data_IF_880463068129
#
_entry.id   IF_880463068129
#
_cell.length_a   1.000
_cell.length_b   1.000
_cell.length_c   1.000
_cell.angle_alpha   90.00
_cell.angle_beta   90.00
_cell.angle_gamma   90.00
#
_symmetry.space_group_name_H-M   'P 1'
#
loop_
_entity.id
_entity.type
_entity.pdbx_description
1 polymer ?
#
# COMPACT_ATOMS: atom_id res chain seq x y z
N UNK A 1 22.46 20.89 7.09
CA UNK A 1 21.61 21.13 6.86
C UNK A 1 20.81 19.46 6.87
N UNK A 2 20.53 18.75 8.25
CA UNK A 2 20.22 17.99 7.73
C UNK A 2 18.46 17.53 7.43
N UNK A 3 18.09 16.97 6.34
CA UNK A 3 16.86 17.43 5.60
C UNK A 3 16.21 15.91 6.53
N UNK A 4 15.10 16.08 7.27
CA UNK A 4 14.53 14.90 8.22
C UNK A 4 13.63 14.73 7.23
N UNK A 5 14.03 13.51 6.32
CA UNK A 5 12.53 12.62 5.46
C UNK A 5 11.92 11.99 7.01
N UNK A 6 10.60 11.96 6.71
CA UNK A 6 9.79 11.05 7.52
C UNK A 6 10.58 9.68 7.52
N UNK A 7 10.33 8.49 8.49
CA UNK A 7 10.98 7.69 7.72
C UNK A 7 10.06 6.48 6.68
N UNK A 8 8.94 6.62 6.89
CA UNK A 8 7.82 6.08 6.04
C UNK A 8 7.39 6.94 4.16
N UNK A 9 7.32 5.98 3.34
CA UNK A 9 7.69 6.12 1.96
C UNK A 9 6.84 5.44 1.28
N UNK A 10 6.33 5.52 0.42
CA UNK A 10 5.08 4.75 -0.53
C UNK A 10 6.36 3.44 -1.27
N UNK A 11 6.09 2.63 -1.61
CA UNK A 11 7.27 1.51 -2.10
C UNK A 11 6.24 1.67 -3.70
N UNK A 12 4.62 0.95 -3.58
CA UNK A 12 4.11 0.71 -4.61
C UNK A 12 2.83 1.57 -4.99
N UNK A 13 2.49 1.62 -5.86
CA UNK A 13 1.22 2.19 -5.93
C UNK A 13 0.27 1.50 -7.14
N UNK A 14 -0.85 0.86 -6.43
CA UNK A 14 -2.10 0.42 -7.09
C UNK A 14 -3.66 1.23 -8.07
N UNK A 15 -4.62 0.18 -8.02
CA UNK A 15 -5.65 1.17 -8.30
C UNK A 15 -6.66 -0.11 -8.30
N UNK A 16 -7.78 0.36 -7.80
CA UNK A 16 -9.15 -0.62 -7.85
C UNK A 16 -10.37 0.33 -8.05
N UNK A 17 -11.03 0.15 -8.78
CA UNK A 17 -11.90 1.35 -9.01
C UNK A 17 -11.69 2.68 -9.24
N UNK A 18 -11.81 3.81 -8.31
CA UNK A 18 -11.85 5.23 -8.23
C UNK A 18 -11.00 5.19 -7.48
N UNK A 19 -10.60 4.57 -6.54
CA UNK A 19 -9.15 4.50 -5.55
C UNK A 19 -7.68 4.36 -5.91
N UNK A 20 -6.99 4.97 -5.74
CA UNK A 20 -5.28 4.75 -5.68
C UNK A 20 -5.18 4.19 -4.08
N UNK A 21 -4.54 3.04 -4.06
CA UNK A 21 -3.44 2.06 -3.13
C UNK A 21 -2.49 2.85 -2.82
N UNK A 22 -2.14 2.94 -2.05
CA UNK A 22 -0.07 2.77 -1.88
C UNK A 22 0.33 1.93 -0.71
N UNK A 23 1.22 1.19 -0.41
CA UNK A 23 1.63 0.52 0.95
C UNK A 23 3.23 1.25 0.97
N UNK A 24 3.70 1.71 1.98
CA UNK A 24 4.68 2.41 2.39
C UNK A 24 6.14 0.87 3.11
N UNK A 25 7.03 1.80 3.16
CA UNK A 25 8.06 0.87 3.39
C UNK A 25 8.25 0.44 5.13
N UNK A 26 7.04 0.91 5.81
CA UNK A 26 6.85 0.23 7.27
C UNK A 26 5.42 -0.20 7.30
N UNK A 27 4.83 -0.57 5.92
CA UNK A 27 3.62 -1.65 5.86
C UNK A 27 2.73 -1.01 6.19
N UNK A 28 2.45 0.35 5.99
CA UNK A 28 0.91 1.47 6.08
C UNK A 28 0.30 1.29 4.80
N UNK A 29 -0.74 0.71 4.61
CA UNK A 29 -1.37 0.86 3.54
C UNK A 29 -2.82 1.57 3.52
N UNK A 30 -2.65 2.65 2.22
CA UNK A 30 -3.57 3.45 2.72
C UNK A 30 -4.36 3.60 1.00
N UNK A 31 -6.06 4.45 0.86
CA UNK A 31 -6.47 4.47 -0.12
C UNK A 31 -6.35 6.15 -0.38
N UNK A 32 -6.72 6.33 -1.78
CA UNK A 32 -6.75 7.72 -1.89
C UNK A 32 -8.51 8.09 -2.79
N UNK A 33 -9.34 8.71 -2.24
CA UNK A 33 -10.62 8.33 -3.27
C UNK A 33 -10.48 9.40 -4.16
N UNK A 34 -10.01 10.45 -4.47
CA UNK A 34 -10.29 11.74 -5.08
C UNK A 34 -10.37 13.05 -4.42
N UNK A 35 -10.28 12.81 -2.89
CA UNK A 35 -10.77 13.84 -2.04
C UNK A 35 -9.78 13.73 -0.47
N UNK A 36 -9.90 12.19 -0.19
CA UNK A 36 -9.19 12.17 1.29
C UNK A 36 -8.93 10.91 1.36
N UNK A 37 -7.70 10.59 2.27
CA UNK A 37 -6.48 9.47 2.03
C UNK A 37 -7.76 8.82 3.18
N UNK A 38 -7.69 7.37 3.42
CA UNK A 38 -8.20 6.38 4.22
C UNK A 38 -6.86 5.62 4.54
N UNK A 39 -6.68 5.44 5.70
CA UNK A 39 -5.91 4.31 6.34
C UNK A 39 -6.63 3.07 6.36
N UNK A 40 -6.22 1.96 5.58
CA UNK A 40 -6.23 0.64 5.62
C UNK A 40 -5.98 0.01 6.82
N UNK A 41 -4.52 0.24 6.73
CA UNK A 41 -3.65 -0.52 7.50
C UNK A 41 -2.80 -0.18 8.08
N UNK A 42 -2.62 0.44 9.60
CA UNK A 42 -1.34 1.33 10.19
C UNK A 42 -0.22 0.73 9.89
N UNK A 43 1.26 0.96 9.96
CA UNK A 43 2.34 0.49 9.78
C UNK A 43 2.64 0.01 11.14
N UNK A 44 3.12 -0.75 11.71
CA UNK A 44 3.19 -1.48 12.71
C UNK A 44 5.01 -1.66 13.29
N UNK A 45 5.86 -1.22 13.97
CA UNK A 45 7.07 -1.02 14.40
C UNK A 45 7.52 -2.85 14.70
N UNK A 46 8.76 -3.29 13.91
CA UNK A 46 9.10 -4.73 14.09
C UNK A 46 8.11 -5.40 13.41
N UNK A 47 7.19 -5.36 12.38
CA UNK A 47 6.04 -6.24 11.75
C UNK A 47 6.70 -6.11 10.32
N UNK A 48 7.18 -7.19 9.28
CA UNK A 48 7.23 -6.53 8.05
C UNK A 48 5.25 -6.66 7.54
N UNK A 49 5.43 -5.70 6.63
CA UNK A 49 3.78 -6.03 5.83
C UNK A 49 4.25 -5.27 4.24
N UNK A 50 5.10 -5.29 3.72
CA UNK A 50 5.35 -4.41 2.40
C UNK A 50 4.61 -4.91 1.50
N UNK A 51 4.05 -4.05 0.46
CA UNK A 51 4.01 -4.26 -0.53
C UNK A 51 4.57 -3.80 -1.85
N UNK A 52 5.71 -5.04 -2.21
CA UNK A 52 6.32 -4.23 -3.14
C UNK A 52 5.94 -4.43 -5.11
N UNK A 53 4.45 -4.72 -5.07
CA UNK A 53 4.44 -4.27 -6.57
C UNK A 53 2.66 -4.52 -6.55
N UNK A 54 2.18 -3.82 -7.40
CA UNK A 54 0.44 -3.65 -7.11
C UNK A 54 -0.30 -3.96 -8.75
N UNK A 55 -0.71 -4.78 -8.61
CA UNK A 55 -1.27 -5.33 -10.53
C UNK A 55 -2.47 -5.09 -10.61
N UNK A 56 -2.82 -3.87 -11.23
CA UNK A 56 -4.38 -3.90 -11.43
C UNK A 56 -4.79 -4.64 -12.54
N UNK A 57 -5.56 -5.54 -12.74
CA UNK A 57 -5.84 -6.57 -14.08
C UNK A 57 -7.50 -6.90 -14.24
N UNK A 58 -7.91 -6.36 -14.84
CA UNK A 58 -9.37 -5.58 -14.74
C UNK A 58 -10.37 -5.00 -13.80
N UNK A 59 -10.92 -5.48 -13.25
CA UNK A 59 -12.11 -4.99 -12.19
C UNK A 59 -10.79 -5.57 -10.91
N UNK A 60 -9.86 -5.91 -10.82
CA UNK A 60 -9.05 -6.69 -9.81
C UNK A 60 -7.70 -5.96 -9.02
N UNK A 61 -7.15 -5.81 -7.99
CA UNK A 61 -6.25 -5.38 -7.51
C UNK A 61 -5.44 -6.74 -6.94
N UNK A 62 -4.10 -7.03 -7.41
CA UNK A 62 -3.54 -7.81 -6.95
C UNK A 62 -2.28 -7.42 -6.22
N UNK A 63 -1.76 -8.07 -4.75
CA UNK A 63 -0.72 -7.09 -4.16
C UNK A 63 0.55 -8.27 -3.62
N UNK A 64 1.92 -7.82 -4.42
CA UNK A 64 2.78 -8.86 -4.16
C UNK A 64 3.23 -8.52 -2.81
N UNK A 65 2.97 -9.49 -1.44
CA UNK A 65 2.96 -8.91 -0.28
C UNK A 65 4.53 -10.05 0.19
N UNK A 66 5.08 -9.36 0.99
CA UNK A 66 6.47 -9.53 1.81
C UNK A 66 5.89 -9.30 3.37
N UNK A 67 6.13 -10.59 3.69
CA UNK A 67 7.37 -11.50 3.65
C UNK A 67 6.32 -12.36 2.70
N UNK A 68 4.98 -13.11 2.65
CA UNK A 68 4.51 -14.57 2.82
C UNK A 68 5.27 -14.72 0.97
N UNK A 69 5.10 -13.89 0.67
CA UNK A 69 5.23 -14.33 -1.14
C UNK A 69 4.61 -14.13 -1.98
N UNK A 70 3.23 -14.49 -1.45
CA UNK A 70 1.78 -14.44 -2.14
C UNK A 70 1.26 -13.17 -3.14
N UNK A 71 0.32 -12.95 -3.84
CA UNK A 71 -0.47 -12.28 -4.37
C UNK A 71 -1.71 -11.96 -3.39
N UNK A 72 -1.86 -11.08 -2.82
CA UNK A 72 -2.99 -10.87 -1.69
C UNK A 72 -4.21 -10.09 -3.41
N UNK A 73 -5.49 -10.39 -3.12
CA UNK A 73 -6.08 -9.24 -3.68
C UNK A 73 -6.69 -8.76 -3.05
N UNK A 74 -6.64 -7.40 -3.07
CA UNK A 74 -7.48 -6.04 -2.18
C UNK A 74 -8.86 -6.19 -3.13
N UNK A 75 -10.04 -5.93 -2.41
CA UNK A 75 -11.27 -6.09 -2.65
C UNK A 75 -12.05 -4.98 -2.10
N UNK A 76 -11.06 -4.13 -1.68
CA UNK A 76 -12.02 -2.78 -0.71
C UNK A 76 -11.75 -2.65 0.17
N UNK A 77 -11.23 -3.51 1.36
CA UNK A 77 -11.72 -3.42 2.59
C UNK A 77 -10.17 -4.57 3.55
#
# INVERSE_FOLDING_TARGET
MDIFMPPEFPYSYGQLGDEVITCSNWGGLYAFDGESWKVLRKPEEGVSYQVYTMITYGDRLLMGQYPTGYFIEYDGE
#
